data_IF_728264372148
#
_entry.id   IF_728264372148
#
_cell.length_a   1.000
_cell.length_b   1.000
_cell.length_c   1.000
_cell.angle_alpha   90.00
_cell.angle_beta   90.00
_cell.angle_gamma   90.00
#
_symmetry.space_group_name_H-M   'P 1'
#
loop_
_entity.id
_entity.type
_entity.pdbx_description
1 polymer ?
#
# COMPACT_ATOMS: atom_id res chain seq x y z
N UNK A 1 -16.59 -2.89 -36.76
CA UNK A 1 -16.94 -2.60 -35.38
C UNK A 1 -17.53 -3.63 -35.00
N UNK A 2 -17.17 -4.10 -33.66
CA UNK A 2 -17.65 -5.06 -33.18
C UNK A 2 -19.26 -4.49 -32.27
N UNK A 3 -20.20 -4.92 -32.14
CA UNK A 3 -21.19 -4.44 -31.50
C UNK A 3 -21.43 -4.86 -29.97
N UNK A 4 -21.35 -3.75 -29.08
CA UNK A 4 -21.18 -3.68 -27.55
C UNK A 4 -22.74 -3.49 -27.16
N UNK A 5 -23.04 -4.10 -26.36
CA UNK A 5 -24.53 -4.09 -25.55
C UNK A 5 -24.39 -3.78 -24.13
N UNK A 6 -25.22 -3.97 -23.16
CA UNK A 6 -25.77 -4.05 -21.80
C UNK A 6 -26.59 -5.00 -21.94
N UNK A 7 -26.26 -6.19 -21.67
CA UNK A 7 -27.08 -7.65 -21.54
C UNK A 7 -27.71 -7.52 -19.71
N UNK A 8 -28.68 -7.87 -19.70
CA UNK A 8 -29.33 -8.53 -18.60
C UNK A 8 -31.06 -9.03 -18.45
N UNK A 9 -31.10 -9.33 -17.53
CA UNK A 9 -32.21 -10.45 -17.67
C UNK A 9 -33.49 -9.85 -16.60
N UNK A 10 -34.37 -9.90 -16.81
CA UNK A 10 -35.26 -9.31 -16.51
C UNK A 10 -36.59 -10.84 -16.37
N UNK A 11 -37.18 -10.80 -14.84
CA UNK A 11 -38.70 -11.64 -15.14
C UNK A 11 -39.84 -11.02 -15.24
N UNK A 12 -40.54 -11.56 -16.60
CA UNK A 12 -41.72 -11.59 -16.55
C UNK A 12 -42.43 -12.18 -16.16
N UNK A 13 -43.27 -12.50 -15.56
CA UNK A 13 -44.43 -13.75 -14.75
C UNK A 13 -43.32 -14.76 -14.32
N UNK A 14 -43.65 -15.69 -15.27
CA UNK A 14 -42.53 -16.96 -15.09
C UNK A 14 -41.67 -16.97 -15.98
N UNK A 15 -41.64 -16.41 -16.84
CA UNK A 15 -40.57 -16.73 -17.99
C UNK A 15 -39.11 -15.29 -17.59
N UNK A 16 -38.10 -16.00 -17.82
CA UNK A 16 -36.65 -15.35 -17.81
C UNK A 16 -36.68 -14.92 -19.51
N UNK A 17 -36.85 -13.56 -19.13
CA UNK A 17 -36.05 -12.72 -20.54
C UNK A 17 -34.62 -12.05 -20.70
N UNK A 18 -34.00 -12.48 -21.56
CA UNK A 18 -32.44 -11.87 -21.95
C UNK A 18 -33.16 -10.53 -22.31
N UNK A 19 -32.75 -9.13 -22.12
CA UNK A 19 -32.75 -7.85 -22.70
C UNK A 19 -31.33 -7.05 -23.00
N UNK A 20 -31.15 -6.76 -23.99
CA UNK A 20 -29.98 -6.30 -24.79
C UNK A 20 -30.53 -4.68 -25.39
N UNK A 21 -29.25 -3.89 -24.98
CA UNK A 21 -29.62 -2.59 -24.98
C UNK A 21 -28.51 -2.00 -25.86
N UNK A 22 -28.10 -1.52 -27.05
CA UNK A 22 -27.09 -1.30 -27.71
C UNK A 22 -26.35 -0.26 -27.32
N UNK A 23 -24.82 -0.21 -27.00
CA UNK A 23 -24.11 0.92 -26.57
C UNK A 23 -23.68 2.09 -27.71
N UNK A 24 -23.93 3.20 -27.76
CA UNK A 24 -22.65 3.73 -28.74
C UNK A 24 -21.37 3.72 -28.31
N UNK A 25 -20.44 3.69 -29.29
CA UNK A 25 -19.10 3.30 -29.41
C UNK A 25 -18.35 4.46 -27.99
N UNK A 26 -19.03 5.51 -27.97
CA UNK A 26 -18.62 6.81 -26.78
C UNK A 26 -18.80 6.08 -25.51
N UNK A 27 -20.43 5.49 -25.41
CA UNK A 27 -20.77 5.09 -23.82
C UNK A 27 -20.23 4.10 -23.78
N UNK A 28 -19.68 2.92 -24.42
CA UNK A 28 -19.37 1.94 -24.51
C UNK A 28 -17.36 2.54 -23.54
N UNK A 29 -16.96 3.44 -24.34
CA UNK A 29 -15.51 4.24 -24.15
C UNK A 29 -15.19 4.84 -22.45
N UNK A 30 -16.61 5.42 -22.32
CA UNK A 30 -16.83 6.06 -21.34
C UNK A 30 -16.99 5.30 -19.66
N UNK A 31 -17.73 4.36 -20.39
CA UNK A 31 -17.76 3.26 -18.92
C UNK A 31 -16.78 2.28 -19.05
N UNK A 32 -15.80 1.83 -19.84
CA UNK A 32 -15.10 1.27 -19.94
C UNK A 32 -13.49 1.78 -19.21
N UNK A 33 -13.92 3.37 -19.40
CA UNK A 33 -12.26 4.03 -18.75
C UNK A 33 -13.00 4.05 -17.44
N UNK A 34 -13.86 4.24 -17.02
CA UNK A 34 -14.49 4.50 -15.63
C UNK A 34 -14.59 3.11 -14.65
N UNK A 35 -14.40 2.24 -14.96
CA UNK A 35 -14.40 0.86 -15.00
C UNK A 35 -12.62 0.29 -14.56
N UNK A 36 -11.95 1.04 -15.63
CA UNK A 36 -10.39 0.72 -15.53
C UNK A 36 -9.82 1.82 -14.38
N UNK A 37 -10.55 2.75 -14.12
CA UNK A 37 -10.30 3.75 -13.19
C UNK A 37 -10.35 3.08 -11.71
N UNK A 38 -11.85 2.57 -11.76
CA UNK A 38 -12.19 1.97 -10.43
C UNK A 38 -10.91 0.82 -10.15
N UNK A 39 -10.84 -0.21 -11.32
CA UNK A 39 -9.90 -1.52 -11.24
C UNK A 39 -8.62 -1.07 -10.13
N UNK A 40 -8.08 0.09 -10.96
CA UNK A 40 -6.93 0.47 -10.56
C UNK A 40 -6.51 1.16 -9.08
N UNK A 41 -7.74 1.95 -8.94
CA UNK A 41 -8.23 2.31 -7.39
C UNK A 41 -7.84 1.21 -6.37
N UNK A 42 -8.44 0.23 -6.72
CA UNK A 42 -8.63 -1.07 -5.55
C UNK A 42 -7.17 -1.83 -5.87
N UNK A 43 -6.81 -1.81 -6.74
CA UNK A 43 -5.10 -2.24 -7.16
C UNK A 43 -4.26 -1.94 -6.38
N UNK A 44 -4.25 -0.33 -6.19
CA UNK A 44 -3.94 0.51 -5.79
C UNK A 44 -3.75 0.45 -4.13
N UNK A 45 -4.93 0.83 -3.43
CA UNK A 45 -5.57 0.53 -2.29
C UNK A 45 -5.07 -0.98 -1.28
N UNK A 46 -5.06 -1.91 -2.40
CA UNK A 46 -5.01 -3.57 -1.89
C UNK A 46 -3.52 -3.51 -1.14
N UNK A 47 -2.42 -3.28 -1.98
CA UNK A 47 -1.14 -2.87 -2.23
C UNK A 47 -0.35 -2.40 -1.39
N UNK A 48 -1.61 -0.64 -1.07
CA UNK A 48 -0.98 -0.14 0.23
C UNK A 48 -1.50 -1.16 1.54
N UNK A 49 -2.58 -1.98 1.62
CA UNK A 49 -3.31 -1.96 2.94
C UNK A 49 -2.03 -3.64 2.96
N UNK A 50 -1.58 -3.83 2.27
CA UNK A 50 -0.71 -5.31 2.20
C UNK A 50 0.88 -4.88 3.19
N UNK A 51 1.41 -3.73 2.67
CA UNK A 51 1.96 -2.57 3.34
C UNK A 51 1.72 -2.35 4.64
N UNK A 52 0.86 -2.01 4.82
CA UNK A 52 0.41 -1.53 6.41
C UNK A 52 0.22 -3.14 7.08
N UNK A 53 -0.50 -3.96 6.83
CA UNK A 53 -0.54 -4.77 7.44
C UNK A 53 0.84 -6.03 7.95
N UNK A 54 1.84 -5.80 6.48
CA UNK A 54 2.82 -6.45 6.98
C UNK A 54 3.64 -5.77 8.27
N UNK A 55 3.89 -4.66 7.69
CA UNK A 55 4.07 -3.73 9.37
C UNK A 55 3.68 -3.78 10.19
N UNK A 56 2.55 -3.52 10.49
CA UNK A 56 1.59 -3.68 12.07
C UNK A 56 1.84 -4.82 12.54
N UNK A 57 2.30 -6.55 11.66
CA UNK A 57 2.64 -7.67 12.46
C UNK A 57 4.45 -7.46 12.15
N UNK A 58 5.24 -6.93 11.79
CA UNK A 58 6.19 -6.90 12.24
C UNK A 58 6.52 -6.19 13.65
N UNK A 59 5.80 -5.02 13.85
CA UNK A 59 5.80 -4.40 15.06
C UNK A 59 5.08 -5.12 15.82
N UNK A 60 3.95 -6.26 15.92
CA UNK A 60 3.12 -6.57 17.02
C UNK A 60 4.46 -8.02 16.95
N UNK A 61 4.52 -8.81 16.49
CA UNK A 61 5.74 -9.69 16.79
C UNK A 61 7.00 -9.30 17.72
N UNK A 62 7.35 -7.70 17.35
CA UNK A 62 8.50 -7.35 18.43
C UNK A 62 7.97 -7.10 19.57
N UNK A 63 6.15 -6.20 19.80
CA UNK A 63 6.31 -6.21 21.24
C UNK A 63 5.67 -7.72 21.67
N UNK A 64 5.39 -8.59 21.43
CA UNK A 64 5.00 -9.71 21.58
C UNK A 64 6.59 -10.17 22.11
N UNK A 65 7.33 -10.09 21.38
CA UNK A 65 8.73 -10.68 22.21
C UNK A 65 9.39 -9.82 23.04
N UNK A 66 9.43 -8.81 23.23
CA UNK A 66 9.38 -7.84 24.33
C UNK A 66 9.04 -8.03 25.41
N UNK A 67 7.42 -8.62 25.45
CA UNK A 67 6.80 -9.01 26.20
C UNK A 67 7.15 -10.33 26.99
N UNK A 68 7.12 -11.48 26.17
CA UNK A 68 7.78 -12.84 26.32
C UNK A 68 9.19 -12.47 27.21
N UNK A 69 9.98 -11.47 26.84
CA UNK A 69 11.27 -11.28 27.50
C UNK A 69 11.54 -11.12 28.84
N UNK A 70 10.33 -10.16 29.16
CA UNK A 70 10.43 -10.16 30.53
C UNK A 70 10.31 -11.35 31.43
N UNK A 71 9.19 -12.33 30.92
CA UNK A 71 8.75 -13.32 31.65
C UNK A 71 9.47 -14.37 31.47
N UNK A 72 9.90 -14.72 30.85
CA UNK A 72 11.23 -15.75 31.12
C UNK A 72 12.80 -15.21 31.14
N UNK A 73 12.93 -14.79 32.29
CA UNK A 73 14.07 -14.24 33.13
C UNK A 73 15.16 -15.19 33.13
N UNK A 74 15.09 -16.44 32.51
CA UNK A 74 16.30 -17.38 32.74
C UNK A 74 16.68 -17.89 31.63
N UNK A 75 18.31 -18.14 31.12
CA UNK A 75 18.73 -18.47 29.82
C UNK A 75 18.82 -18.28 28.59
N UNK A 76 19.85 -18.14 28.13
CA UNK A 76 20.08 -17.59 26.30
C UNK A 76 19.42 -18.88 25.47
N UNK A 77 18.57 -18.76 25.14
CA UNK A 77 18.46 -20.07 24.23
C UNK A 77 18.60 -19.13 23.38
N UNK A 78 19.74 -19.59 22.13
CA UNK A 78 20.12 -19.10 21.22
C UNK A 78 19.11 -19.86 20.09
N UNK A 79 18.59 -21.06 20.40
CA UNK A 79 17.17 -21.57 19.32
C UNK A 79 16.24 -20.45 19.41
N UNK A 80 15.78 -20.41 20.04
CA UNK A 80 14.60 -19.01 20.74
C UNK A 80 14.62 -17.79 19.91
N UNK A 81 16.31 -17.26 20.30
CA UNK A 81 16.78 -16.02 19.55
C UNK A 81 16.74 -16.06 17.70
N UNK A 82 17.37 -17.20 17.48
CA UNK A 82 17.24 -17.58 16.17
C UNK A 82 16.03 -17.43 15.42
N UNK A 83 15.18 -18.27 16.07
CA UNK A 83 13.26 -18.00 15.71
C UNK A 83 13.01 -16.88 15.99
N UNK A 84 12.91 -15.94 16.53
CA UNK A 84 12.84 -14.31 16.93
C UNK A 84 13.69 -13.77 15.23
N UNK A 85 14.72 -13.79 15.19
CA UNK A 85 15.37 -13.14 13.68
C UNK A 85 14.60 -13.64 13.03
N UNK A 86 14.64 -14.79 12.65
CA UNK A 86 14.13 -15.71 11.70
C UNK A 86 12.59 -14.54 11.47
N UNK A 87 11.72 -15.12 12.20
CA UNK A 87 10.62 -14.15 12.23
C UNK A 87 10.32 -12.63 11.84
N UNK A 88 11.51 -11.84 12.56
CA UNK A 88 11.58 -10.74 11.81
C UNK A 88 11.95 -10.64 10.72
N UNK A 89 12.92 -10.76 10.07
CA UNK A 89 13.50 -11.23 8.86
C UNK A 89 12.96 -11.30 8.07
N UNK A 90 11.41 -12.31 8.04
CA UNK A 90 10.57 -12.68 6.64
C UNK A 90 9.81 -11.35 6.99
N UNK A 91 9.15 -10.94 8.43
CA UNK A 91 8.66 -9.72 8.39
C UNK A 91 9.00 -8.30 7.67
N UNK A 92 10.07 -8.13 8.18
CA UNK A 92 10.84 -6.74 7.49
C UNK A 92 11.34 -6.88 6.12
N UNK A 93 11.59 -8.16 5.66
CA UNK A 93 12.09 -8.61 4.13
C UNK A 93 10.66 -8.33 3.20
N UNK A 94 9.78 -9.03 3.73
CA UNK A 94 8.15 -8.53 2.98
C UNK A 94 7.28 -7.15 3.17
N UNK A 95 7.74 -6.58 4.05
CA UNK A 95 7.68 -5.26 4.29
C UNK A 95 8.25 -4.40 3.25
N UNK A 96 9.48 -4.61 3.05
CA UNK A 96 10.65 -3.89 2.21
C UNK A 96 10.35 -4.02 1.27
N UNK A 97 9.83 -5.05 0.19
CA UNK A 97 9.51 -5.86 -1.13
C UNK A 97 8.28 -5.37 -1.65
N UNK A 98 7.25 -5.16 -0.24
CA UNK A 98 5.96 -4.48 -0.41
C UNK A 98 6.18 -3.27 -1.28
N UNK A 99 6.69 -2.62 -0.07
CA UNK A 99 6.78 -1.47 -0.49
C UNK A 99 7.96 -1.11 -1.76
N UNK A 100 8.81 -1.50 -2.07
CA UNK A 100 8.86 -1.40 -3.53
C UNK A 100 8.18 -1.47 -4.53
N UNK A 101 7.48 -2.98 -4.52
CA UNK A 101 6.39 -2.29 -5.54
C UNK A 101 5.46 -1.60 -5.88
N UNK A 102 5.10 -0.89 -4.42
CA UNK A 102 4.70 -0.08 -3.98
C UNK A 102 4.93 1.70 -4.84
N UNK A 103 6.04 1.67 -4.42
CA UNK A 103 7.02 2.86 -4.59
C UNK A 103 7.76 2.91 -6.29
N UNK A 104 7.52 2.03 -7.05
CA UNK A 104 7.88 1.67 -8.44
C UNK A 104 6.54 1.40 -8.99
N UNK A 105 5.26 1.06 -8.88
CA UNK A 105 4.10 1.74 -9.12
C UNK A 105 3.27 2.78 -9.17
N UNK A 106 3.60 3.88 -7.73
CA UNK A 106 3.31 5.05 -7.25
C UNK A 106 4.05 5.78 -8.62
N UNK A 107 5.69 5.97 -8.41
CA UNK A 107 5.91 6.84 -9.91
C UNK A 107 7.70 6.07 -9.74
N UNK A 108 7.50 5.94 -10.65
CA UNK A 108 8.94 5.67 -11.28
C UNK A 108 9.39 6.18 -12.77
N UNK A 109 10.91 6.62 -12.49
CA UNK A 109 11.82 7.35 -13.80
C UNK A 109 12.47 5.89 -14.65
N UNK A 110 11.96 5.19 -16.04
CA UNK A 110 12.68 4.57 -16.55
C UNK A 110 13.93 5.31 -17.24
N UNK A 111 15.21 4.87 -17.08
CA UNK A 111 16.51 5.68 -17.84
C UNK A 111 17.18 4.49 -18.45
N UNK A 112 17.01 5.19 -19.86
CA UNK A 112 18.35 4.98 -20.79
C UNK A 112 19.90 4.40 -20.10
N UNK A 113 20.55 3.52 -20.89
CA UNK A 113 22.14 3.14 -20.65
C UNK A 113 22.80 4.67 -19.99
N UNK A 114 22.31 5.90 -20.85
CA UNK A 114 22.96 7.27 -20.49
C UNK A 114 22.60 8.00 -19.25
N UNK A 115 21.40 7.40 -19.20
CA UNK A 115 21.17 7.82 -17.48
C UNK A 115 19.66 8.98 -18.27
N UNK A 116 19.95 8.85 -19.32
CA UNK A 116 18.35 10.09 -19.67
C UNK A 116 16.95 9.33 -19.27
N UNK A 117 16.15 10.26 -18.65
CA UNK A 117 14.56 9.96 -19.08
C UNK A 117 13.94 9.55 -19.78
N UNK A 118 13.40 8.27 -20.42
CA UNK A 118 13.04 7.93 -21.41
C UNK A 118 11.20 7.73 -20.93
N UNK A 119 10.48 7.74 -19.82
CA UNK A 119 9.48 7.45 -19.22
C UNK A 119 9.11 7.21 -18.29
N UNK A 120 8.26 8.08 -17.80
CA UNK A 120 7.73 8.15 -16.20
C UNK A 120 6.37 7.61 -15.96
N UNK A 121 6.77 6.38 -15.21
CA UNK A 121 5.00 5.74 -14.95
C UNK A 121 4.75 6.30 -13.58
N UNK A 122 3.27 6.78 -13.55
CA UNK A 122 3.07 7.73 -12.08
C UNK A 122 1.28 7.01 -12.10
N UNK A 123 1.20 6.47 -10.61
CA UNK A 123 -0.31 5.99 -10.34
C UNK A 123 -1.58 7.57 -10.96
N UNK A 124 -0.93 8.40 -10.53
CA UNK A 124 -2.59 9.52 -10.22
C UNK A 124 -2.14 9.92 -11.96
N UNK A 125 -1.25 10.45 -12.50
CA UNK A 125 -1.10 10.42 -14.44
C UNK A 125 -1.34 9.57 -14.93
N UNK A 126 -1.47 7.94 -14.24
CA UNK A 126 -2.97 6.63 -15.10
C UNK A 126 -3.83 7.08 -14.98
N UNK A 127 -4.42 7.71 -14.06
CA UNK A 127 -6.27 7.63 -13.80
C UNK A 127 -6.10 9.09 -14.41
N UNK A 128 -5.44 10.20 -13.90
CA UNK A 128 -6.05 11.87 -14.40
C UNK A 128 -5.40 12.39 -16.01
N UNK A 129 -4.81 11.78 -16.53
CA UNK A 129 -3.99 12.24 -17.43
C UNK A 129 -3.43 13.43 -17.40
N UNK A 130 -3.06 14.16 -16.23
CA UNK A 130 -2.51 15.05 -16.28
C UNK A 130 -1.35 15.13 -15.52
N UNK A 131 -0.56 16.44 -16.71
CA UNK A 131 1.24 16.12 -16.33
C UNK A 131 1.54 17.14 -14.99
N UNK A 132 0.59 18.09 -14.79
CA UNK A 132 0.98 18.42 -13.62
C UNK A 132 1.12 17.49 -12.17
N UNK A 133 0.41 16.19 -12.19
CA UNK A 133 -0.07 15.46 -11.10
C UNK A 133 1.03 15.03 -11.19
N UNK A 134 1.90 14.41 -11.83
CA UNK A 134 3.75 14.05 -12.07
C UNK A 134 4.42 15.02 -11.21
N UNK A 135 4.40 15.76 -11.70
CA UNK A 135 5.13 17.41 -11.20
C UNK A 135 4.69 17.25 -9.51
N UNK A 136 3.61 17.64 -8.94
CA UNK A 136 3.21 17.21 -7.89
C UNK A 136 3.54 15.99 -7.02
N UNK A 137 4.00 15.20 -7.63
CA UNK A 137 3.98 13.62 -7.01
C UNK A 137 5.44 13.84 -7.08
N UNK A 138 5.80 14.04 -8.03
CA UNK A 138 7.58 14.28 -8.05
C UNK A 138 8.07 15.25 -6.97
N UNK A 139 7.82 16.58 -6.89
CA UNK A 139 7.82 17.83 -6.04
C UNK A 139 7.96 16.66 -4.63
N UNK A 140 7.11 16.21 -3.67
CA UNK A 140 6.19 15.67 -2.84
C UNK A 140 7.35 14.32 -2.24
N UNK A 141 7.85 13.27 -3.29
CA UNK A 141 9.16 12.65 -2.74
C UNK A 141 10.50 13.35 -2.99
N UNK A 142 10.61 14.48 -3.89
CA UNK A 142 11.70 15.02 -3.68
C UNK A 142 11.50 15.74 -1.89
N UNK A 143 11.44 16.19 -1.96
CA UNK A 143 10.64 16.67 -0.56
C UNK A 143 11.07 16.44 0.77
N UNK A 144 10.35 14.72 0.51
CA UNK A 144 10.05 13.50 1.55
C UNK A 144 11.76 12.99 1.59
N UNK A 145 12.39 12.69 0.69
CA UNK A 145 13.59 12.19 0.07
C UNK A 145 14.93 13.45 0.64
N UNK A 146 14.79 14.79 0.98
CA UNK A 146 15.31 15.83 1.46
C UNK A 146 14.64 16.09 3.04
N UNK A 147 13.49 15.76 3.78
CA UNK A 147 13.18 16.21 5.09
C UNK A 147 13.00 14.49 5.87
N UNK A 148 13.21 13.34 5.36
CA UNK A 148 12.87 11.91 5.91
C UNK A 148 14.05 11.31 5.82
N UNK A 149 15.15 11.70 6.72
CA UNK A 149 16.05 10.18 6.77
C UNK A 149 15.90 9.07 6.53
N UNK A 150 15.11 8.83 7.59
CA UNK A 150 14.72 7.04 7.92
C UNK A 150 13.84 6.75 6.39
N UNK A 151 13.04 7.39 5.76
CA UNK A 151 12.98 7.61 3.96
C UNK A 151 13.58 6.78 3.40
N UNK A 152 14.51 7.86 3.58
CA UNK A 152 15.89 7.54 2.59
C UNK A 152 16.94 5.78 2.84
N UNK A 153 17.37 5.76 4.04
CA UNK A 153 17.89 5.42 4.53
C UNK A 153 16.96 3.85 4.53
N UNK A 154 15.40 3.63 4.53
CA UNK A 154 14.59 2.82 3.97
C UNK A 154 14.45 2.38 2.71
N UNK A 155 14.85 3.08 1.47
CA UNK A 155 14.91 3.00 0.09
C UNK A 155 16.63 1.86 0.05
N UNK A 156 17.38 2.71 0.74
CA UNK A 156 18.51 2.03 0.80
C UNK A 156 18.66 0.83 1.16
N UNK A 157 17.95 0.47 2.47
CA UNK A 157 17.87 -1.09 3.23
C UNK A 157 17.30 -1.79 2.02
N UNK A 158 16.17 -1.42 1.70
CA UNK A 158 15.55 -2.15 0.42
C UNK A 158 16.43 -3.09 -0.23
N UNK A 159 17.54 -1.91 -1.07
CA UNK A 159 18.37 -2.54 -1.66
C UNK A 159 19.91 -3.77 -1.41
N UNK A 160 19.81 -3.17 0.02
CA UNK A 160 20.95 -3.86 0.82
C UNK A 160 20.31 -5.10 1.14
N UNK A 161 19.15 -5.15 1.15
CA UNK A 161 18.21 -6.60 2.02
C UNK A 161 17.85 -7.34 0.12
N UNK A 162 17.80 -6.61 -0.87
CA UNK A 162 18.07 -7.65 -2.22
C UNK A 162 18.75 -8.20 -2.95
N UNK A 163 20.34 -7.50 -2.39
CA UNK A 163 21.85 -7.57 -3.08
C UNK A 163 22.66 -8.07 -1.90
N UNK A 164 22.79 -8.03 -0.42
CA UNK A 164 23.49 -8.42 0.67
C UNK A 164 23.24 -9.16 1.42
N UNK A 165 22.09 -9.30 2.75
CA UNK A 165 21.72 -9.58 3.76
C UNK A 165 20.36 -9.42 3.89
N UNK A 166 19.67 -10.27 4.80
CA UNK A 166 18.52 -10.26 6.00
C UNK A 166 18.87 -8.95 6.61
N UNK A 167 17.80 -8.39 6.86
CA UNK A 167 17.38 -6.93 7.80
C UNK A 167 17.91 -7.00 9.02
N UNK A 168 17.47 -8.19 9.63
CA UNK A 168 17.51 -8.44 11.06
C UNK A 168 18.91 -9.23 11.16
N UNK A 169 20.33 -8.92 12.10
CA UNK A 169 20.80 -9.82 12.00
C UNK A 169 20.89 -9.77 13.42
N UNK A 170 20.63 -8.81 14.13
CA UNK A 170 20.98 -9.43 15.80
C UNK A 170 19.41 -8.27 16.44
N UNK A 171 18.93 -8.81 17.84
CA UNK A 171 18.19 -7.65 18.21
C UNK A 171 18.58 -7.77 20.15
N UNK A 172 18.26 -6.37 20.92
CA UNK A 172 18.22 -6.64 21.94
C UNK A 172 17.54 -6.16 22.68
N UNK A 173 16.65 -6.97 23.01
CA UNK A 173 15.66 -7.29 24.61
C UNK A 173 16.43 -6.97 26.37
N UNK A 174 15.73 -6.26 26.92
CA UNK A 174 15.95 -6.32 28.48
C UNK A 174 14.57 -5.27 28.90
N UNK A 175 15.26 -5.19 29.98
CA UNK A 175 13.84 -4.37 30.96
C UNK A 175 15.60 -2.61 31.88
N UNK A 176 14.82 -1.84 31.38
CA UNK A 176 15.29 -0.53 32.07
C UNK A 176 14.35 0.02 33.77
N UNK A 177 15.24 -0.18 34.75
CA UNK A 177 14.34 0.48 36.08
C UNK A 177 14.55 1.56 36.31
N UNK A 178 13.58 2.70 36.23
CA UNK A 178 13.33 3.78 36.76
C UNK A 178 13.21 3.76 38.19
N UNK A 179 14.30 4.92 39.24
CA UNK A 179 14.51 4.66 40.21
C UNK A 179 13.45 5.83 40.88
N UNK A 180 13.53 6.24 40.10
CA UNK A 180 12.00 7.54 40.45
C UNK A 180 10.90 6.97 40.74
N UNK A 181 10.48 5.82 39.46
CA UNK A 181 8.76 5.76 39.25
C UNK A 181 8.64 4.32 40.13
N UNK A 182 9.54 3.78 40.83
CA UNK A 182 9.51 2.34 40.80
C UNK A 182 8.60 1.99 39.84
N UNK A 183 9.60 1.95 38.65
CA UNK A 183 8.76 1.07 37.59
C UNK A 183 9.98 0.64 36.75
N UNK A 184 9.53 -0.15 35.69
CA UNK A 184 10.55 -0.89 34.84
C UNK A 184 9.94 -0.78 33.33
N UNK A 185 10.90 -0.02 32.45
CA UNK A 185 10.37 -0.28 31.28
C UNK A 185 10.86 -1.37 30.38
N UNK A 186 10.09 -1.95 29.48
CA UNK A 186 11.05 -2.91 28.63
C UNK A 186 11.34 -2.45 27.46
N UNK A 187 12.54 -2.68 26.71
CA UNK A 187 13.15 -2.63 26.16
C UNK A 187 13.27 -3.24 24.81
N UNK A 188 12.64 -3.15 23.60
CA UNK A 188 13.59 -4.07 22.28
C UNK A 188 14.13 -3.29 21.19
N UNK A 189 15.21 -3.35 20.63
CA UNK A 189 15.95 -2.74 19.52
C UNK A 189 16.44 -3.95 18.76
N UNK A 190 16.39 -3.01 17.41
CA UNK A 190 17.10 -3.81 16.67
C UNK A 190 18.10 -3.27 15.97
N UNK A 191 19.37 -3.20 16.53
CA UNK A 191 20.43 -2.04 16.02
C UNK A 191 20.74 -2.84 14.43
N UNK A 192 20.98 -1.70 13.92
CA UNK A 192 21.75 -1.92 12.47
C UNK A 192 23.54 -1.35 13.01
N UNK A 193 24.11 -2.55 12.30
CA UNK A 193 25.15 -2.16 12.33
C UNK A 193 25.70 -1.27 10.97
N UNK A 194 26.58 -0.09 11.10
CA UNK A 194 26.69 0.93 10.30
C UNK A 194 28.03 0.06 9.07
N UNK A 195 29.28 -0.28 9.65
CA UNK A 195 30.11 -0.85 8.83
C UNK A 195 29.11 -2.24 7.80
N UNK A 196 28.14 -2.98 8.48
CA UNK A 196 27.83 -3.92 7.41
C UNK A 196 27.28 -3.31 6.64
N UNK A 197 26.39 -1.89 6.49
CA UNK A 197 25.79 -1.67 5.78
C UNK A 197 26.74 -1.00 4.88
N UNK A 198 27.86 -0.02 5.47
CA UNK A 198 28.67 0.48 4.34
C UNK A 198 29.06 -0.50 3.73
N UNK A 199 29.74 -1.73 3.63
CA UNK A 199 30.35 -3.10 3.23
C UNK A 199 29.04 -3.71 2.52
N UNK A 200 27.65 -3.30 2.45
CA UNK A 200 26.74 -3.60 1.77
C UNK A 200 26.30 -2.21 0.81
N UNK A 201 27.33 -1.14 0.38
CA UNK A 201 26.99 -0.37 -0.66
C UNK A 201 26.30 1.14 -0.25
N UNK A 202 25.77 0.82 1.50
CA UNK A 202 24.75 1.94 2.12
C UNK A 202 25.77 3.14 1.41
N UNK A 203 25.04 4.33 1.16
CA UNK A 203 26.04 5.21 1.04
C UNK A 203 26.28 6.28 2.58
N UNK A 204 27.89 6.54 2.73
CA UNK A 204 28.45 6.76 3.94
C UNK A 204 27.34 8.34 4.11
N UNK A 205 27.24 9.00 3.34
CA UNK A 205 26.12 10.04 3.95
C UNK A 205 25.10 10.36 4.34
N UNK A 206 24.49 9.30 3.94
CA UNK A 206 23.00 8.53 4.70
C UNK A 206 23.36 8.28 6.00
N UNK A 207 24.57 7.38 6.04
CA UNK A 207 24.58 7.13 7.75
C UNK A 207 24.94 7.80 8.48
N UNK A 208 25.63 8.95 8.34
CA UNK A 208 26.06 10.20 8.68
C UNK A 208 25.29 10.84 9.44
N UNK A 209 23.72 10.98 8.83
CA UNK A 209 22.96 11.54 9.47
C UNK A 209 22.62 11.11 10.41
N UNK A 210 23.11 9.58 11.44
CA UNK A 210 22.92 9.57 12.95
C UNK A 210 23.58 9.06 13.21
N UNK A 211 23.31 9.25 14.72
CA UNK A 211 24.35 8.81 16.04
C UNK A 211 24.83 7.60 15.05
N UNK A 212 25.66 7.15 16.94
CA UNK A 212 26.15 6.06 16.64
C UNK A 212 25.32 4.78 16.85
N UNK A 213 24.32 4.89 17.06
CA UNK A 213 23.00 3.28 17.53
C UNK A 213 21.98 4.10 16.15
N UNK A 214 22.01 3.12 15.37
CA UNK A 214 20.66 3.12 14.40
C UNK A 214 19.93 1.55 14.60
N UNK A 215 18.49 2.28 15.24
CA UNK A 215 17.36 1.16 15.08
C UNK A 215 16.64 1.01 13.94
N UNK A 216 16.09 -0.04 13.34
CA UNK A 216 15.60 -0.92 12.18
C UNK A 216 14.24 -0.45 12.50
N UNK A 217 13.64 -0.39 13.67
CA UNK A 217 11.94 -0.04 14.00
C UNK A 217 11.81 1.34 13.81
N UNK A 218 12.41 2.44 14.36
CA UNK A 218 12.65 3.82 13.89
C UNK A 218 12.83 3.72 12.17
N UNK A 219 13.87 3.39 11.91
CA UNK A 219 13.98 3.88 10.18
C UNK A 219 12.96 3.15 9.75
N UNK A 220 12.33 1.69 10.33
CA UNK A 220 10.76 1.52 9.17
C UNK A 220 9.11 2.60 10.00
N UNK A 221 9.71 3.04 11.09
CA UNK A 221 8.28 3.89 11.35
C UNK A 221 8.73 4.94 10.23
N UNK A 222 9.88 5.76 10.12
CA UNK A 222 9.95 6.68 9.31
C UNK A 222 9.76 6.78 8.05
N UNK A 223 10.02 5.15 7.17
CA UNK A 223 9.77 4.85 5.85
C UNK A 223 8.57 4.40 5.85
N UNK A 224 8.18 3.65 6.80
CA UNK A 224 5.84 3.82 6.39
C UNK A 224 5.54 4.43 6.41
N UNK A 225 6.06 5.52 7.09
CA UNK A 225 5.26 6.80 6.70
C UNK A 225 5.15 7.85 6.13
N UNK A 226 6.44 7.54 5.35
CA UNK A 226 6.37 8.70 4.34
C UNK A 226 5.79 7.97 2.73
N UNK A 227 6.03 6.57 2.73
CA UNK A 227 4.70 5.98 1.95
C UNK A 227 3.08 6.41 2.19
N UNK A 228 3.17 6.31 3.45
CA UNK A 228 1.41 6.51 3.61
C UNK A 228 1.38 8.12 3.18
N UNK A 229 1.82 9.42 3.46
CA UNK A 229 2.29 10.63 2.92
C UNK A 229 1.69 10.75 1.50
N UNK A 230 2.80 9.80 0.91
CA UNK A 230 2.85 9.28 -0.60
C UNK A 230 1.26 8.93 -1.10
N UNK A 231 0.83 8.10 -0.26
CA UNK A 231 -0.60 7.34 -0.61
C UNK A 231 -1.87 8.40 -0.64
N UNK A 232 -1.77 9.18 0.98
CA UNK A 232 -2.67 9.77 0.80
C UNK A 232 -2.16 11.02 -0.31
N UNK A 233 -1.54 12.07 -0.45
CA UNK A 233 -1.41 12.52 -1.16
C UNK A 233 -2.21 12.08 -3.01
N UNK A 234 -1.62 11.15 -3.30
CA UNK A 234 -2.14 10.22 -4.68
C UNK A 234 -3.62 10.58 -4.31
N UNK A 235 -4.55 9.87 -3.55
CA UNK A 235 -5.59 9.71 -3.00
C UNK A 235 -6.23 10.89 -3.29
N UNK A 236 -5.69 12.28 -2.77
CA UNK A 236 -6.15 13.35 -3.51
C UNK A 236 -6.18 13.88 -4.90
N UNK A 237 -5.28 13.40 -5.53
CA UNK A 237 -5.53 13.81 -6.90
C UNK A 237 -6.38 13.16 -7.61
N UNK A 238 -6.49 11.92 -7.25
CA UNK A 238 -7.49 10.73 -8.27
C UNK A 238 -8.66 11.04 -7.46
N UNK A 239 -9.30 11.65 -6.25
CA UNK A 239 -10.39 11.74 -6.03
C UNK A 239 -11.65 11.85 -6.60
N UNK A 240 -11.49 13.01 -7.34
CA UNK A 240 -12.66 13.44 -8.14
C UNK A 240 -12.97 12.49 -9.71
N UNK A 241 -12.10 11.78 -10.27
CA UNK A 241 -11.82 10.49 -11.56
C UNK A 241 -12.67 9.53 -10.39
N UNK A 242 -12.72 9.34 -9.10
CA UNK A 242 -13.12 8.41 -8.59
C UNK A 242 -14.45 8.24 -8.37
N UNK A 243 -15.21 9.65 -8.06
CA UNK A 243 -16.40 9.81 -7.49
C UNK A 243 -17.09 9.98 -9.16
N UNK A 244 -16.76 10.44 -10.25
CA UNK A 244 -17.00 10.70 -11.15
C UNK A 244 -17.59 8.96 -12.14
N UNK A 245 -16.17 8.15 -11.63
CA UNK A 245 -16.67 6.68 -12.30
C UNK A 245 -17.47 6.07 -12.11
N UNK A 246 -17.44 6.35 -10.50
CA UNK A 246 -18.43 5.79 -9.37
C UNK A 246 -19.82 6.28 -9.66
N UNK A 247 -19.93 7.29 -10.38
CA UNK A 247 -21.67 7.81 -10.67
C UNK A 247 -21.70 7.67 -11.83
N UNK A 248 -20.90 7.46 -13.19
CA UNK A 248 -21.14 7.56 -14.15
C UNK A 248 -21.79 5.82 -14.21
N UNK A 249 -21.26 4.83 -13.24
CA UNK A 249 -21.70 3.58 -13.80
C UNK A 249 -22.68 3.18 -12.80
N UNK A 250 -23.24 3.69 -11.67
CA UNK A 250 -24.28 3.43 -11.17
C UNK A 250 -25.36 4.26 -11.43
N UNK A 251 -24.76 5.49 -12.18
CA UNK A 251 -26.34 6.26 -13.17
C UNK A 251 -26.95 5.22 -14.25
N UNK A 252 -25.87 4.46 -14.92
CA UNK A 252 -26.55 4.26 -16.18
C UNK A 252 -27.12 2.58 -15.62
N UNK A 253 -26.49 1.78 -14.62
CA UNK A 253 -27.21 1.24 -13.97
C UNK A 253 -28.55 1.02 -13.47
N UNK A 254 -28.61 2.38 -12.87
CA UNK A 254 -30.05 2.81 -12.09
C UNK A 254 -31.32 3.32 -13.02
N UNK A 255 -30.18 3.83 -14.13
CA UNK A 255 -31.62 4.14 -15.33
C UNK A 255 -32.03 2.79 -16.18
N UNK A 256 -31.17 1.75 -15.98
CA UNK A 256 -31.92 0.52 -17.08
C UNK A 256 -32.61 -0.31 -15.32
N UNK A 257 -32.59 -0.14 -14.58
CA UNK A 257 -33.02 -1.33 -13.21
C UNK A 257 -34.58 -0.10 -12.95
N UNK A 258 -34.75 1.65 -13.44
CA UNK A 258 -35.70 1.89 -13.48
C UNK A 258 -36.63 1.71 -14.94
N UNK A 259 -35.99 1.58 -15.91
CA UNK A 259 -36.56 0.77 -16.94
C UNK A 259 -37.17 -0.43 -17.29
N UNK A 260 -36.29 -1.34 -16.61
CA UNK A 260 -36.85 -2.48 -16.93
C UNK A 260 -37.21 -3.07 -15.33
N UNK A 261 -38.83 -3.29 -14.99
CA UNK A 261 -39.07 -3.75 -13.56
C UNK A 261 -38.55 -5.08 -13.68
N UNK A 262 -37.96 -5.51 -11.90
CA UNK A 262 -37.70 -6.82 -12.21
C UNK A 262 -36.62 -7.09 -12.91
N UNK A 263 -35.49 -6.37 -12.84
CA UNK A 263 -33.99 -6.52 -13.31
C UNK A 263 -33.82 -7.14 -11.99
N UNK A 264 -32.75 -8.21 -11.95
CA UNK A 264 -32.80 -8.86 -10.50
C UNK A 264 -31.28 -9.45 -10.82
N UNK A 265 -30.76 -9.60 -12.03
CA UNK A 265 -29.56 -10.06 -12.13
C UNK A 265 -28.70 -9.82 -13.47
N UNK A 266 -27.37 -9.62 -13.29
CA UNK A 266 -26.74 -9.90 -14.66
C UNK A 266 -26.48 -8.40 -15.45
N UNK A 267 -26.28 -7.22 -14.91
CA UNK A 267 -26.29 -6.08 -16.13
C UNK A 267 -24.65 -5.75 -16.20
N UNK A 268 -24.68 -6.12 -17.93
CA UNK A 268 -23.32 -6.57 -17.62
C UNK A 268 -22.47 -5.91 -19.25
N UNK A 269 -21.75 -5.18 -19.77
CA UNK A 269 -21.24 -5.27 -21.14
C UNK A 269 -20.71 -6.39 -21.37
N UNK A 270 -21.08 -6.50 -22.99
CA UNK A 270 -21.27 -7.77 -23.55
C UNK A 270 -20.69 -7.78 -24.83
N UNK A 271 -19.77 -8.21 -25.18
CA UNK A 271 -18.95 -8.40 -26.95
C UNK A 271 -20.12 -9.27 -26.96
N UNK A 272 -21.21 -8.33 -28.46
CA UNK A 272 -22.65 -9.26 -29.01
C UNK A 272 -22.07 -9.96 -30.05
N UNK A 273 -20.62 -9.89 -30.46
CA UNK A 273 -20.33 -10.87 -31.77
C UNK A 273 -19.64 -12.18 -31.28
N UNK A 274 -18.69 -11.85 -30.19
CA UNK A 274 -18.30 -12.90 -29.27
C UNK A 274 -19.11 -13.79 -27.97
N UNK A 275 -20.23 -13.45 -27.78
CA UNK A 275 -21.35 -13.23 -26.33
C UNK A 275 -19.85 -13.50 -25.18
N UNK A 276 -18.97 -12.44 -25.22
CA UNK A 276 -18.20 -12.52 -23.94
C UNK A 276 -18.30 -11.15 -23.05
N UNK A 277 -18.72 -11.55 -22.01
CA UNK A 277 -18.59 -10.53 -20.71
C UNK A 277 -17.85 -9.77 -20.86
N UNK A 278 -17.32 -8.02 -21.01
CA UNK A 278 -16.28 -7.10 -20.57
C UNK A 278 -16.29 -7.10 -19.44
N UNK A 279 -17.12 -6.42 -18.58
CA UNK A 279 -17.42 -6.02 -17.14
C UNK A 279 -19.27 -5.85 -16.93
N UNK A 280 -19.02 -6.10 -15.35
CA UNK A 280 -20.37 -5.73 -14.89
C UNK A 280 -19.67 -3.98 -14.78
N UNK A 281 -22.06 -3.68 -14.99
CA UNK A 281 -22.52 -2.44 -14.21
C UNK A 281 -22.42 -2.47 -12.55
N UNK A 282 -22.00 -3.31 -12.01
CA UNK A 282 -22.30 -3.86 -10.84
C UNK A 282 -20.91 -3.71 -9.74
N UNK A 283 -21.12 -2.66 -8.69
CA UNK A 283 -19.81 -2.28 -8.08
C UNK A 283 -19.70 -2.89 -6.52
N UNK A 284 -20.25 -3.26 -6.30
CA UNK A 284 -20.30 -4.34 -4.82
C UNK A 284 -18.39 -5.00 -4.88
N UNK A 285 -17.84 -5.08 -6.10
CA UNK A 285 -16.25 -5.23 -5.50
C UNK A 285 -15.77 -4.30 -5.23
N UNK A 286 -16.47 -2.83 -5.78
CA UNK A 286 -15.23 -2.15 -5.02
C UNK A 286 -15.42 -1.35 -3.77
N UNK A 287 -16.86 -1.87 -3.03
CA UNK A 287 -16.73 -1.44 -1.84
C UNK A 287 -15.83 -2.13 -1.11
N UNK A 288 -14.75 -3.17 -1.69
CA UNK A 288 -13.42 -3.11 -1.26
C UNK A 288 -12.54 -2.07 -0.84
N UNK A 289 -12.58 -1.37 -1.84
CA UNK A 289 -11.67 0.07 -2.30
C UNK A 289 -13.00 1.09 -1.11
N UNK A 290 -13.26 1.31 -0.98
CA UNK A 290 -14.17 2.11 -0.19
C UNK A 290 -13.72 1.47 1.67
N UNK A 291 -13.74 0.49 1.73
CA UNK A 291 -13.65 -0.08 3.13
C UNK A 291 -11.59 0.50 3.44
N UNK A 292 -11.35 -0.07 2.16
CA UNK A 292 -9.30 0.56 2.63
C UNK A 292 -9.09 1.66 2.60
N UNK A 293 -9.74 2.36 2.21
CA UNK A 293 -9.56 3.82 1.81
C UNK A 293 -9.99 4.38 3.17
N UNK A 294 -10.99 3.95 3.89
CA UNK A 294 -11.82 4.40 5.65
C UNK A 294 -10.22 3.41 6.08
N UNK A 295 -10.15 2.57 6.51
CA UNK A 295 -9.59 1.62 7.08
C UNK A 295 -7.73 2.21 7.35
N UNK A 296 -7.63 2.86 6.53
CA UNK A 296 -6.33 3.51 6.22
C UNK A 296 -6.64 5.14 5.94
N UNK A 297 -7.62 5.98 6.47
CA UNK A 297 -7.94 7.37 6.13
C UNK A 297 -6.37 7.74 6.44
N UNK A 298 -6.11 7.82 7.68
CA UNK A 298 -4.89 8.59 8.21
C UNK A 298 -3.64 8.01 7.68
N UNK A 299 -2.73 9.14 8.07
CA UNK A 299 -1.39 9.06 7.81
C UNK A 299 -1.05 8.05 9.15
N UNK A 300 0.10 7.34 8.69
CA UNK A 300 0.69 6.41 9.93
C UNK A 300 2.29 7.29 10.15
N UNK A 301 1.74 7.56 11.39
CA UNK A 301 3.38 7.82 12.27
C UNK A 301 3.40 7.17 13.59
N UNK A 302 3.73 6.11 13.42
CA UNK A 302 4.17 5.09 14.48
C UNK A 302 4.84 6.43 15.86
N UNK A 303 5.79 7.26 15.33
CA UNK A 303 6.72 8.18 15.96
C UNK A 303 5.42 9.15 16.95
N UNK A 304 4.39 8.97 16.87
CA UNK A 304 3.62 9.68 17.61
C UNK A 304 2.98 9.14 18.55
N UNK A 305 2.78 7.87 18.56
CA UNK A 305 2.59 7.03 19.81
C UNK A 305 3.24 6.43 20.56
N UNK A 306 3.29 6.27 22.52
CA UNK A 306 3.76 5.73 22.89
C UNK A 306 2.85 4.76 23.91
N UNK A 307 3.02 3.60 23.56
CA UNK A 307 1.90 2.55 25.07
C UNK A 307 2.70 2.42 26.15
N UNK A 308 1.34 3.13 26.70
CA UNK A 308 1.25 3.41 28.00
C UNK A 308 -0.08 1.81 28.19
N UNK A 309 0.46 0.82 28.56
CA UNK A 309 -0.78 -0.31 28.81
C UNK A 309 -1.93 -0.19 29.81
N UNK A 310 -1.61 0.63 30.85
CA UNK A 310 -2.38 1.25 31.73
C UNK A 310 -2.59 2.20 32.34
N UNK A 311 -4.04 2.89 32.85
CA UNK A 311 -4.11 3.72 32.81
C UNK A 311 -4.16 4.88 33.91
N UNK A 312 -3.60 6.02 33.85
CA UNK A 312 -3.10 6.35 34.88
C UNK A 312 -4.12 6.56 36.62
#
# INVERSE_FOLDING_TARGET
MTLKVIRFVVHKEKNIQVENIELSEHEYLELSKARSILSKILSHEELYDQIIESYIDAKSAMYEMSIRSISAMTDIDFVKNHNCRSKLNRLYFNTLNLSKLYLDRHYREHKDKSGSITKITCFAESITKSKSDIDEIKKQRDDLFEKNKDYVLGCELRNFVQHSSLPVKTFTSGVRSSFEEDKASAIFNIPLDKQTLLDGRVKNKILSEYGEKIDLHKVMDGYIHAISEMHLKSRTLVEEYVNKSELLIDKKRLEIEKKYINCEYGIDVVDNDTEKRLFSLHLEWFSVAKHLMKKNSCVLNYYRFIHEPYQK
#
